data_IF_209963389423
#
_entry.id   IF_209963389423
#
_cell.length_a   1.000
_cell.length_b   1.000
_cell.length_c   1.000
_cell.angle_alpha   90.00
_cell.angle_beta   90.00
_cell.angle_gamma   90.00
#
_symmetry.space_group_name_H-M   'P 1'
#
loop_
_entity.id
_entity.type
_entity.pdbx_description
1 polymer ?
#
# COMPACT_ATOMS: atom_id res chain seq x y z
N UNK A 1 6.69 -13.37 1.05
CA UNK A 1 6.01 -13.16 2.35
C UNK A 1 5.72 -14.27 2.63
N UNK A 2 4.74 -14.50 3.88
CA UNK A 2 4.34 -15.70 4.30
C UNK A 2 3.95 -15.25 5.40
N UNK A 3 3.10 -16.13 6.10
CA UNK A 3 2.44 -16.22 7.69
C UNK A 3 3.22 -15.39 8.94
N UNK A 4 4.11 -15.89 8.95
CA UNK A 4 5.65 -15.80 10.02
C UNK A 4 5.99 -14.42 9.24
N UNK A 5 6.51 -13.93 8.44
CA UNK A 5 6.63 -12.60 7.91
C UNK A 5 5.75 -11.50 8.01
N UNK A 6 4.29 -11.86 7.54
CA UNK A 6 3.36 -10.96 7.95
C UNK A 6 2.97 -10.53 9.32
N UNK A 7 2.86 -11.47 10.33
CA UNK A 7 2.45 -10.95 11.67
C UNK A 7 3.65 -10.72 12.33
N UNK A 8 5.45 -10.99 11.86
CA UNK A 8 6.30 -10.10 12.50
C UNK A 8 6.37 -8.31 12.09
N UNK A 9 6.00 -8.24 10.96
CA UNK A 9 5.72 -6.62 10.21
C UNK A 9 4.89 -6.19 11.19
N UNK A 10 3.65 -6.96 11.33
CA UNK A 10 2.21 -6.32 12.41
C UNK A 10 2.63 -6.10 13.39
N UNK A 11 3.50 -7.09 14.11
CA UNK A 11 4.42 -6.88 15.70
C UNK A 11 5.10 -5.78 15.48
N UNK A 12 5.80 -5.43 14.32
CA UNK A 12 6.81 -4.63 14.14
C UNK A 12 6.05 -2.96 14.40
N UNK A 13 5.08 -2.82 13.46
CA UNK A 13 4.13 -1.97 13.18
C UNK A 13 3.58 -1.53 15.06
N UNK A 14 2.99 -2.28 15.27
CA UNK A 14 2.28 -1.97 16.79
C UNK A 14 3.43 -1.69 17.54
N UNK A 15 4.76 -1.65 17.27
CA UNK A 15 5.81 -1.18 18.69
C UNK A 15 6.35 -0.42 18.26
N UNK A 16 5.87 0.97 16.62
CA UNK A 16 6.34 1.63 16.54
C UNK A 16 6.56 2.86 17.87
N UNK A 17 7.50 3.78 17.74
CA UNK A 17 7.53 4.89 18.83
C UNK A 17 7.48 6.39 18.36
N UNK A 18 7.33 7.32 18.76
CA UNK A 18 7.30 8.71 18.53
C UNK A 18 9.05 8.61 18.59
N UNK A 19 9.17 10.34 18.52
CA UNK A 19 10.48 10.68 18.85
C UNK A 19 11.29 11.20 20.50
N UNK A 20 10.25 10.79 21.08
CA UNK A 20 10.43 10.78 22.59
C UNK A 20 10.33 9.38 22.91
N UNK A 21 10.10 8.25 22.10
CA UNK A 21 10.10 6.68 22.17
C UNK A 21 8.43 6.28 22.94
N UNK A 22 7.87 6.97 22.96
CA UNK A 22 6.74 6.40 23.49
C UNK A 22 5.96 5.60 22.41
N UNK A 23 5.72 4.58 22.62
CA UNK A 23 4.42 3.68 21.62
C UNK A 23 3.31 4.58 21.02
N UNK A 24 2.95 4.90 19.56
CA UNK A 24 2.29 5.21 18.81
C UNK A 24 1.11 3.94 19.04
N UNK A 25 0.79 3.05 18.41
CA UNK A 25 -0.24 2.35 18.71
C UNK A 25 -0.65 1.73 17.83
N UNK A 26 0.05 2.03 16.39
CA UNK A 26 -0.52 2.01 15.01
C UNK A 26 -0.59 0.19 15.11
N UNK A 27 -1.76 0.30 13.73
CA UNK A 27 -1.96 -0.75 13.24
C UNK A 27 -1.61 -1.07 11.80
N UNK A 28 -1.67 -1.67 11.16
CA UNK A 28 -1.75 -2.40 9.32
C UNK A 28 -3.16 -2.12 9.39
N UNK A 29 -3.21 -1.61 8.07
CA UNK A 29 -4.66 -1.25 7.19
C UNK A 29 -4.59 -2.02 5.51
N UNK A 30 -3.33 -1.70 5.00
CA UNK A 30 -3.95 -2.48 4.08
C UNK A 30 -2.53 -3.17 3.62
N UNK A 31 -2.69 -4.34 3.11
CA UNK A 31 -1.38 -4.99 2.61
C UNK A 31 -1.07 -4.75 1.24
N UNK A 32 0.03 -4.41 0.50
CA UNK A 32 0.28 -3.77 -1.11
C UNK A 32 1.29 -4.86 -1.39
N UNK A 33 1.07 -5.32 -2.22
CA UNK A 33 1.97 -6.69 -2.60
C UNK A 33 2.41 -6.63 -4.51
N UNK A 34 2.97 -6.87 -5.28
CA UNK A 34 3.47 -7.22 -6.56
C UNK A 34 2.60 -8.43 -7.21
N UNK A 35 2.04 -8.37 -8.07
CA UNK A 35 1.48 -9.29 -8.94
C UNK A 35 1.85 -10.83 -8.38
N UNK A 36 3.00 -11.34 -8.92
CA UNK A 36 3.55 -12.41 -8.21
C UNK A 36 3.22 -13.10 -7.14
N UNK A 37 2.99 -12.29 -6.16
CA UNK A 37 2.35 -12.16 -4.58
C UNK A 37 0.96 -12.27 -4.27
N UNK A 38 0.27 -12.11 -5.42
CA UNK A 38 -1.75 -11.74 -5.30
C UNK A 38 -1.80 -13.41 -4.86
N UNK A 39 -1.89 -14.26 -5.54
CA UNK A 39 -2.25 -15.52 -4.68
C UNK A 39 -1.61 -16.27 -3.20
N UNK A 40 -0.67 -15.43 -3.06
CA UNK A 40 -0.15 -16.02 -1.87
C UNK A 40 -0.74 -14.83 -0.95
N UNK A 41 -0.94 -14.00 -1.16
CA UNK A 41 -2.01 -13.00 -0.48
C UNK A 41 -3.03 -13.27 -0.01
N UNK A 42 -3.76 -13.67 -0.90
CA UNK A 42 -5.20 -14.12 -1.11
C UNK A 42 -5.33 -15.73 -0.29
N UNK A 43 -4.23 -16.66 -0.35
CA UNK A 43 -4.80 -17.47 0.69
C UNK A 43 -4.52 -17.24 2.37
N UNK A 44 -3.56 -16.20 2.09
CA UNK A 44 -2.85 -15.66 3.62
C UNK A 44 -4.60 -14.99 4.44
N UNK A 45 -4.73 -14.42 3.64
CA UNK A 45 -5.75 -13.45 4.08
C UNK A 45 -7.22 -13.57 4.00
N UNK A 46 -7.84 -15.02 3.35
CA UNK A 46 -8.95 -14.46 2.87
C UNK A 46 -9.45 -16.18 3.66
N UNK A 47 -8.48 -17.26 3.22
CA UNK A 47 -8.33 -18.37 4.06
C UNK A 47 -8.99 -18.45 5.48
N UNK A 48 -10.27 -19.31 5.72
CA UNK A 48 -10.36 -19.53 6.81
C UNK A 48 -9.41 -20.50 7.54
N UNK A 49 -8.50 -21.16 7.27
CA UNK A 49 -8.09 -22.27 7.93
C UNK A 49 -6.67 -21.90 7.50
N UNK A 50 -5.78 -22.27 8.37
CA UNK A 50 -3.88 -22.14 8.19
C UNK A 50 -3.58 -22.89 7.11
N UNK A 51 -2.66 -22.19 6.21
CA UNK A 51 -2.32 -22.71 5.22
C UNK A 51 -1.00 -23.76 4.95
N UNK A 52 -1.19 -25.00 4.61
CA UNK A 52 -0.06 -25.96 4.91
C UNK A 52 0.03 -26.69 5.96
N UNK A 53 -0.77 -26.52 7.05
CA UNK A 53 -1.01 -27.79 8.15
C UNK A 53 -2.37 -28.95 7.90
N UNK A 54 -2.10 -29.94 8.49
CA UNK A 54 -2.89 -30.73 8.23
C UNK A 54 -3.87 -30.79 9.35
N UNK A 55 -3.76 -29.83 10.35
CA UNK A 55 -4.44 -29.62 11.19
C UNK A 55 -5.25 -28.76 11.27
N UNK A 56 -6.49 -28.57 12.09
CA UNK A 56 -7.57 -27.71 11.26
C UNK A 56 -6.92 -26.24 12.54
N UNK A 57 -6.16 -25.67 12.38
CA UNK A 57 -5.64 -24.92 12.82
C UNK A 57 -6.26 -23.30 12.35
N UNK A 58 -6.64 -22.47 13.37
CA UNK A 58 -7.47 -21.17 12.44
C UNK A 58 -6.31 -20.34 11.95
N UNK A 59 -6.85 -19.57 11.02
CA UNK A 59 -6.05 -18.46 10.32
C UNK A 59 -6.13 -17.08 11.47
N UNK A 60 -4.87 -16.70 12.29
CA UNK A 60 -5.10 -15.75 12.66
C UNK A 60 -5.67 -14.19 12.64
N UNK A 61 -4.46 -14.00 11.19
CA UNK A 61 -5.01 -12.67 10.56
C UNK A 61 -5.87 -12.50 9.87
N UNK A 62 -6.60 -13.70 9.81
CA UNK A 62 -8.05 -13.36 9.31
C UNK A 62 -9.28 -13.65 10.12
N UNK A 63 -8.86 -13.96 11.32
CA UNK A 63 -9.79 -14.23 12.76
C UNK A 63 -10.15 -13.36 13.10
N UNK A 64 -8.35 -12.38 13.51
CA UNK A 64 -8.30 -11.52 13.99
C UNK A 64 -8.39 -9.66 13.70
N UNK A 65 -8.73 -9.97 12.10
CA UNK A 65 -8.97 -8.57 11.00
C UNK A 65 -7.86 -7.62 10.91
N UNK A 66 -6.63 -8.23 11.45
CA UNK A 66 -5.67 -7.60 11.04
C UNK A 66 -5.22 -6.19 9.90
N UNK A 67 -5.86 -6.78 8.94
CA UNK A 67 -5.70 -6.12 7.98
C UNK A 67 -7.16 -5.59 7.20
N UNK A 68 -7.75 -4.43 7.89
CA UNK A 68 -9.61 -4.36 7.43
C UNK A 68 -9.35 -3.80 6.12
N UNK A 69 -8.70 -2.87 5.50
CA UNK A 69 -8.68 -2.92 4.24
C UNK A 69 -8.16 -4.34 3.09
N UNK A 70 -7.79 -5.08 3.77
CA UNK A 70 -7.16 -6.29 2.75
C UNK A 70 -6.32 -6.35 2.00
N UNK A 71 -6.04 -6.31 0.49
CA UNK A 71 -5.16 -6.35 -0.14
C UNK A 71 -4.92 -5.52 -1.45
N UNK A 72 -4.06 -5.23 -1.84
CA UNK A 72 -3.98 -4.71 -3.31
C UNK A 72 -2.95 -5.46 -4.15
N UNK A 73 -3.15 -5.50 -5.32
CA UNK A 73 -1.91 -5.75 -6.27
C UNK A 73 -1.54 -4.44 -6.83
N UNK A 74 -0.22 -4.07 -7.12
CA UNK A 74 0.47 -3.19 -7.78
C UNK A 74 1.19 -3.63 -8.67
N UNK A 75 0.84 -3.50 -9.98
CA UNK A 75 1.65 -3.97 -11.11
C UNK A 75 2.60 -3.64 -11.51
N UNK A 76 3.25 -2.01 -10.96
CA UNK A 76 4.20 -1.27 -11.44
C UNK A 76 5.29 -1.17 -10.32
N UNK A 77 5.09 -2.52 -8.86
CA UNK A 77 6.40 -3.43 -8.08
C UNK A 77 7.33 -3.99 -9.22
N UNK A 78 8.45 -3.43 -9.68
CA UNK A 78 9.43 -4.39 -10.13
C UNK A 78 9.69 -5.24 -9.50
N UNK A 79 10.01 -5.47 -8.24
CA UNK A 79 10.60 -6.50 -7.47
C UNK A 79 9.54 -7.34 -7.08
N UNK A 80 9.78 -8.54 -6.94
CA UNK A 80 8.73 -9.79 -7.00
C UNK A 80 8.40 -10.20 -5.50
N UNK A 81 9.56 -9.79 -4.72
CA UNK A 81 9.18 -10.39 -3.21
C UNK A 81 8.76 -9.58 -2.26
N UNK A 82 9.06 -8.31 -2.77
CA UNK A 82 8.93 -6.86 -2.01
C UNK A 82 7.47 -6.96 -1.66
N UNK A 83 6.88 -6.32 -0.11
CA UNK A 83 5.46 -6.48 0.14
C UNK A 83 5.61 -4.80 1.17
N UNK A 84 4.31 -4.12 1.09
CA UNK A 84 4.10 -3.33 2.09
C UNK A 84 3.24 -3.29 2.28
N UNK A 85 2.67 -2.66 3.93
CA UNK A 85 2.11 -2.41 4.98
C UNK A 85 1.48 -1.16 5.07
N UNK A 86 0.21 -0.23 4.32
CA UNK A 86 0.38 0.75 5.20
C UNK A 86 -0.51 0.79 6.20
N UNK A 87 -0.09 1.59 6.97
CA UNK A 87 -0.75 1.77 8.69
C UNK A 87 -1.49 3.04 8.71
N UNK A 88 -2.39 3.12 9.61
CA UNK A 88 -3.02 4.24 10.01
C UNK A 88 -2.69 5.39 10.37
N UNK A 89 -1.54 5.37 10.54
CA UNK A 89 -0.90 7.31 10.92
C UNK A 89 -1.66 8.03 10.24
N UNK A 90 -1.55 9.17 11.01
CA UNK A 90 -2.26 10.04 10.07
C UNK A 90 -1.31 11.15 9.45
N UNK A 91 -1.97 11.47 8.53
CA UNK A 91 -0.54 12.69 7.55
C UNK A 91 0.25 12.14 6.99
N UNK A 92 -0.20 10.48 6.91
CA UNK A 92 1.12 9.75 5.75
C UNK A 92 1.10 10.40 4.45
N UNK A 93 1.19 9.70 3.51
CA UNK A 93 0.90 9.98 1.87
C UNK A 93 -0.02 11.39 1.59
N UNK A 94 0.68 12.49 1.17
CA UNK A 94 0.20 13.32 0.09
C UNK A 94 0.29 13.88 -1.16
N UNK A 95 -1.11 13.63 -1.70
CA UNK A 95 -1.34 14.53 -3.16
C UNK A 95 -1.36 16.01 -2.39
N UNK A 96 -0.16 16.56 -3.49
CA UNK A 96 -0.61 18.13 -3.51
C UNK A 96 -0.51 18.70 -5.12
N UNK A 97 -2.15 19.09 -5.12
CA UNK A 97 -2.44 19.45 -6.48
C UNK A 97 -1.97 21.00 -6.23
N UNK A 98 -1.93 21.39 -7.24
CA UNK A 98 -1.15 22.84 -7.51
C UNK A 98 -2.04 23.50 -9.10
N UNK A 99 -2.46 22.45 -9.83
CA UNK A 99 -3.19 23.10 -10.62
C UNK A 99 -4.15 21.55 -11.32
N UNK A 100 -5.33 21.78 -11.52
CA UNK A 100 -6.16 20.97 -11.26
C UNK A 100 -6.01 20.47 -12.97
N UNK A 101 -6.34 19.18 -13.68
CA UNK A 101 -5.89 19.32 -15.04
C UNK A 101 -7.18 20.18 -15.90
N UNK A 102 -6.45 21.17 -16.96
CA UNK A 102 -7.21 21.68 -17.71
C UNK A 102 -6.82 21.69 -18.67
N UNK A 103 -7.70 21.49 -19.99
CA UNK A 103 -7.95 21.16 -21.45
C UNK A 103 -7.91 22.33 -22.25
N UNK A 104 -7.51 22.81 -23.10
CA UNK A 104 -7.54 23.74 -24.33
C UNK A 104 -7.56 23.73 -25.69
N UNK A 105 -8.81 24.19 -26.65
CA UNK A 105 -8.77 23.34 -27.79
C UNK A 105 -8.05 24.72 -28.48
N UNK A 106 -7.60 25.32 -29.22
CA UNK A 106 -6.93 26.33 -30.18
C UNK A 106 -6.97 25.91 -31.84
N UNK A 107 -7.50 26.52 -32.20
CA UNK A 107 -7.18 26.18 -33.83
C UNK A 107 -5.84 27.08 -34.40
N UNK A 108 -4.96 26.08 -35.19
CA UNK A 108 -3.91 27.00 -35.63
C UNK A 108 -4.01 28.10 -36.84
N UNK A 109 -3.79 28.79 -36.99
CA UNK A 109 -4.26 29.81 -38.04
C UNK A 109 -3.49 29.39 -39.50
N UNK A 110 -1.55 29.13 -39.17
CA UNK A 110 -1.29 28.56 -40.13
C UNK A 110 -1.67 27.52 -40.95
N UNK A 111 -2.06 26.91 -40.47
CA UNK A 111 -2.31 25.18 -40.67
C UNK A 111 -3.69 24.91 -40.84
N UNK A 112 -4.15 25.49 -40.35
CA UNK A 112 -5.89 25.07 -40.59
C UNK A 112 -6.27 24.02 -38.80
N UNK A 113 -5.28 23.44 -38.52
CA UNK A 113 -5.21 22.25 -37.84
C UNK A 113 -5.89 22.81 -36.41
N UNK A 114 -6.41 21.77 -35.71
CA UNK A 114 -6.67 22.04 -34.40
C UNK A 114 -6.00 21.89 -33.60
N UNK A 115 -5.46 22.51 -32.47
CA UNK A 115 -4.61 21.72 -31.48
C UNK A 115 -4.98 21.39 -29.95
N UNK A 116 -4.74 20.85 -29.81
CA UNK A 116 -5.31 20.13 -28.20
C UNK A 116 -4.34 20.56 -27.08
N UNK A 117 -4.24 20.84 -25.83
CA UNK A 117 -3.28 21.18 -24.82
C UNK A 117 -3.80 20.52 -23.28
N UNK A 118 -3.40 19.75 -23.35
CA UNK A 118 -3.48 19.69 -21.26
C UNK A 118 -2.48 19.72 -20.48
N UNK A 119 -2.92 20.63 -19.38
CA UNK A 119 -1.91 21.30 -18.60
C UNK A 119 -2.42 20.34 -16.93
N UNK A 120 -1.45 19.95 -15.90
CA UNK A 120 -1.72 19.67 -14.93
C UNK A 120 -0.68 19.91 -13.89
N UNK A 121 -0.67 20.40 -12.54
CA UNK A 121 0.93 20.15 -11.99
C UNK A 121 0.10 19.85 -10.19
N UNK A 122 0.60 18.53 -10.32
CA UNK A 122 0.88 17.98 -8.58
C UNK A 122 1.90 17.42 -8.63
N UNK A 123 2.27 17.45 -7.11
CA UNK A 123 3.41 16.83 -6.87
C UNK A 123 3.01 15.63 -5.58
N UNK A 124 3.29 14.68 -5.16
CA UNK A 124 3.87 13.77 -4.52
C UNK A 124 4.79 13.80 -3.39
N UNK A 125 3.98 13.67 -1.76
CA UNK A 125 4.99 13.38 -0.80
C UNK A 125 4.13 12.75 0.53
N UNK A 126 5.54 12.75 1.41
CA UNK A 126 4.76 12.49 3.08
C UNK A 126 5.38 12.95 3.87
N UNK A 127 4.54 13.12 5.20
CA UNK A 127 4.90 13.73 6.29
C UNK A 127 5.41 12.97 7.46
N UNK A 128 4.48 11.64 7.50
CA UNK A 128 5.28 11.00 8.12
C UNK A 128 5.73 9.49 7.74
N UNK A 129 6.81 8.96 8.06
CA UNK A 129 7.40 7.48 7.49
C UNK A 129 6.72 6.75 7.98
N UNK A 130 6.23 6.48 9.06
CA UNK A 130 5.73 5.31 9.66
C UNK A 130 4.39 5.18 9.31
N UNK A 131 4.06 5.70 8.39
CA UNK A 131 2.58 5.75 7.27
C UNK A 131 2.60 4.69 6.52
N UNK A 132 3.93 3.72 6.50
CA UNK A 132 4.25 2.67 5.50
C UNK A 132 5.09 1.64 6.29
N UNK A 133 4.97 0.63 6.31
CA UNK A 133 5.64 -0.47 6.64
C UNK A 133 6.31 -1.40 5.07
N UNK A 134 7.88 -1.16 4.96
CA UNK A 134 8.23 -2.37 3.44
C UNK A 134 9.41 -3.13 4.04
N UNK A 135 9.34 -4.45 3.56
CA UNK A 135 9.97 -5.37 3.52
C UNK A 135 10.67 -5.69 2.07
N UNK A 136 11.73 -6.13 1.99
CA UNK A 136 12.59 -5.91 0.49
C UNK A 136 12.61 -7.05 0.34
N UNK A 137 11.32 -8.01 1.13
CA UNK A 137 11.90 -9.99 0.77
C UNK A 137 13.02 -10.41 0.87
N UNK A 138 13.00 -12.05 1.03
CA UNK A 138 14.24 -12.36 1.04
C UNK A 138 15.01 -12.49 -0.10
#
# INVERSE_FOLDING_TARGET
LNETSLEDALISIAGFVDERGLIIALRGMKLIVPRQLQFVAERLLVSNLRVGTSDNDVNALKSMGMLPEGYVVNDYLTDTDAFFIKTDAPNGFKHFERAALATNMDPDFDTGNMRFKARERYSFGFSDPRCVFGSPGA
#
